data_IF_070332366958
#
_entry.id   IF_070332366958
#
_cell.length_a   1.000
_cell.length_b   1.000
_cell.length_c   1.000
_cell.angle_alpha   90.00
_cell.angle_beta   90.00
_cell.angle_gamma   90.00
#
_symmetry.space_group_name_H-M   'P 1'
#
loop_
_entity.id
_entity.type
_entity.pdbx_description
1 polymer ?
#
# COMPACT_ATOMS: atom_id res chain seq x y z
N UNK A 1 19.85 -10.53 -5.98
CA UNK A 1 18.92 -9.35 -4.88
C UNK A 1 19.50 -10.34 -3.62
N UNK A 2 19.33 -9.40 -2.14
CA UNK A 2 19.35 -10.30 -1.11
C UNK A 2 18.11 -10.33 -0.88
N UNK A 3 18.00 -11.70 0.19
CA UNK A 3 16.80 -12.46 0.48
C UNK A 3 15.97 -11.66 1.73
N UNK A 4 15.16 -10.96 1.26
CA UNK A 4 14.41 -10.13 1.71
C UNK A 4 13.49 -10.87 2.63
N UNK A 5 13.42 -11.98 2.56
CA UNK A 5 12.67 -12.71 3.74
C UNK A 5 13.51 -12.94 4.91
N UNK A 6 14.85 -12.85 4.53
CA UNK A 6 15.63 -13.16 6.37
C UNK A 6 16.15 -11.46 7.08
N UNK A 7 15.89 -10.57 5.77
CA UNK A 7 16.12 -8.81 6.52
C UNK A 7 15.13 -8.73 7.80
N UNK A 8 16.03 -8.83 9.12
CA UNK A 8 15.70 -8.21 10.28
C UNK A 8 15.85 -6.42 10.01
N UNK A 9 15.27 -5.99 10.29
CA UNK A 9 15.20 -4.64 10.04
C UNK A 9 15.74 -4.00 11.59
N UNK A 10 16.24 -2.87 11.93
CA UNK A 10 16.17 -2.14 12.90
C UNK A 10 15.31 -1.63 14.09
N UNK A 11 15.63 -1.96 15.61
CA UNK A 11 14.07 -1.14 15.97
C UNK A 11 13.29 0.11 15.65
N UNK A 12 14.38 0.93 15.33
CA UNK A 12 13.99 2.62 15.35
C UNK A 12 14.16 2.44 13.73
N UNK A 13 14.22 1.43 12.63
CA UNK A 13 14.27 1.80 11.22
C UNK A 13 13.31 2.79 10.88
N UNK A 14 12.12 3.19 11.03
CA UNK A 14 11.54 4.39 10.77
C UNK A 14 11.44 5.50 11.54
N UNK A 15 12.19 5.35 12.64
CA UNK A 15 12.27 6.86 13.70
C UNK A 15 12.03 8.05 13.06
N UNK A 16 11.03 8.95 13.62
CA UNK A 16 10.96 10.12 12.66
C UNK A 16 9.78 10.13 11.53
N UNK A 17 9.77 9.02 10.98
CA UNK A 17 9.25 8.92 9.40
C UNK A 17 7.68 9.38 9.51
N UNK A 18 6.98 9.73 9.42
CA UNK A 18 5.59 9.77 8.97
C UNK A 18 4.99 9.03 7.93
N UNK A 19 4.23 8.42 7.70
CA UNK A 19 4.04 7.12 6.76
C UNK A 19 2.44 6.78 6.49
N UNK A 20 1.92 7.13 5.76
CA UNK A 20 0.57 6.79 5.30
C UNK A 20 -0.03 5.56 4.51
N UNK A 21 -0.71 5.01 5.20
CA UNK A 21 -0.61 3.74 5.00
C UNK A 21 -2.48 3.68 4.46
N UNK A 22 -2.42 3.19 3.11
CA UNK A 22 -4.21 3.16 2.65
C UNK A 22 -4.33 1.03 3.19
N UNK A 23 -6.49 1.34 3.41
CA UNK A 23 -6.32 -0.06 3.18
C UNK A 23 -5.91 -0.06 4.89
N UNK A 24 -6.20 0.68 5.85
CA UNK A 24 -4.64 -0.26 7.22
C UNK A 24 -5.89 -0.12 8.40
N UNK A 25 -7.30 -0.18 7.88
CA UNK A 25 -8.34 -0.75 8.98
C UNK A 25 -8.52 -2.88 8.57
N UNK A 26 -7.58 -3.58 7.88
CA UNK A 26 -7.34 -5.04 8.02
C UNK A 26 -6.94 -5.66 7.29
N UNK A 27 -6.64 -6.65 7.12
CA UNK A 27 -5.37 -8.00 6.60
C UNK A 27 -3.97 -7.13 6.46
N UNK A 28 -3.16 -7.14 5.02
CA UNK A 28 -1.60 -6.29 4.86
C UNK A 28 -1.68 -5.16 5.49
N UNK A 29 -2.25 -4.17 4.98
CA UNK A 29 -2.53 -2.98 5.19
C UNK A 29 -2.53 -2.53 7.26
N UNK A 30 -3.42 -3.21 7.70
CA UNK A 30 -3.46 -3.26 9.23
C UNK A 30 -1.83 -3.33 10.05
N UNK A 31 -1.51 -4.61 9.38
CA UNK A 31 -0.51 -5.50 10.15
C UNK A 31 0.90 -4.24 9.21
N UNK A 32 1.01 -3.60 8.63
CA UNK A 32 1.75 -2.69 7.79
C UNK A 32 1.75 -1.96 8.67
N UNK A 33 0.72 -0.83 8.98
CA UNK A 33 0.58 0.13 9.94
C UNK A 33 1.23 -0.01 11.63
N UNK A 34 0.41 -1.34 12.29
CA UNK A 34 1.39 -1.66 13.20
C UNK A 34 2.50 -1.94 13.19
N UNK A 35 3.39 -2.78 11.90
CA UNK A 35 4.95 -3.13 11.97
C UNK A 35 5.98 -1.93 11.88
N UNK A 36 4.90 -0.68 11.10
CA UNK A 36 5.81 0.63 10.52
C UNK A 36 5.91 1.56 12.33
N UNK A 37 4.49 1.60 12.86
CA UNK A 37 4.59 1.90 14.24
C UNK A 37 5.51 1.46 14.81
N UNK A 38 5.35 0.42 14.91
CA UNK A 38 6.39 -0.46 16.61
C UNK A 38 8.11 -0.53 15.39
N UNK A 39 8.74 0.31 14.65
CA UNK A 39 9.85 0.25 13.81
C UNK A 39 10.13 2.19 14.27
N UNK A 40 8.93 3.05 15.10
CA UNK A 40 9.48 4.27 15.18
C UNK A 40 8.37 5.45 14.24
N UNK A 41 7.53 4.60 13.55
CA UNK A 41 7.08 5.64 12.27
C UNK A 41 5.84 6.01 13.02
N UNK A 42 5.39 7.81 12.93
CA UNK A 42 4.12 8.26 12.57
C UNK A 42 3.09 7.31 12.03
N UNK A 43 2.43 6.87 12.00
CA UNK A 43 1.44 6.09 10.69
C UNK A 43 -0.14 6.58 11.01
N UNK A 44 -0.28 7.33 9.81
CA UNK A 44 -1.25 7.46 9.21
C UNK A 44 -2.20 6.82 8.76
N UNK A 45 -3.27 6.38 9.63
CA UNK A 45 -4.31 5.40 9.45
C UNK A 45 -5.58 5.55 8.33
N UNK A 46 -5.20 5.36 7.03
CA UNK A 46 -6.24 5.63 6.22
C UNK A 46 -7.13 4.67 5.49
N UNK A 47 -8.47 4.94 5.43
CA UNK A 47 -9.67 4.00 4.78
C UNK A 47 -11.22 4.35 5.01
N UNK A 48 -11.87 3.70 4.38
CA UNK A 48 -13.59 4.19 5.09
C UNK A 48 -14.30 3.62 6.03
N UNK A 49 -13.60 2.42 6.60
CA UNK A 49 -14.36 2.11 7.87
C UNK A 49 -14.01 3.30 9.21
N UNK A 50 -13.92 4.11 9.27
CA UNK A 50 -13.59 4.60 11.07
C UNK A 50 -13.89 3.54 12.18
N UNK A 51 -14.36 2.76 12.63
CA UNK A 51 -13.99 1.60 13.63
C UNK A 51 -13.12 1.02 13.26
N UNK A 52 -12.93 0.29 12.23
CA UNK A 52 -11.57 -0.40 11.88
C UNK A 52 -10.35 0.27 12.31
N UNK A 53 -10.47 1.61 12.11
CA UNK A 53 -8.99 2.71 11.99
C UNK A 53 -8.98 2.42 13.75
N UNK A 54 -10.14 3.39 14.26
CA UNK A 54 -9.98 3.12 15.58
C UNK A 54 -9.14 1.78 16.22
N UNK A 55 -9.49 0.89 15.98
CA UNK A 55 -8.88 -0.51 16.58
C UNK A 55 -7.79 -0.56 16.32
N UNK A 56 -7.21 -0.27 14.93
CA UNK A 56 -5.75 -0.26 14.61
C UNK A 56 -5.36 0.69 15.59
N UNK A 57 -5.52 1.95 15.43
CA UNK A 57 -5.10 2.85 16.71
C UNK A 57 -5.31 2.70 18.32
N UNK A 58 -5.88 2.08 18.79
CA UNK A 58 -5.94 1.92 19.74
C UNK A 58 -4.51 0.21 20.07
N UNK A 59 -4.31 -0.49 18.96
CA UNK A 59 -3.66 -1.77 19.24
C UNK A 59 -2.15 -0.67 19.04
N UNK A 60 -2.13 0.29 18.09
CA UNK A 60 -0.55 0.82 18.21
C UNK A 60 -0.60 1.24 19.42
N UNK A 61 -1.34 2.18 19.81
CA UNK A 61 -1.13 2.72 21.52
C UNK A 61 -0.52 1.42 22.21
N UNK A 62 -1.39 0.58 22.55
CA UNK A 62 -1.31 -0.98 23.59
C UNK A 62 -0.07 -1.47 23.28
N UNK A 63 0.63 -1.18 22.09
CA UNK A 63 1.58 -2.11 22.08
C UNK A 63 3.07 -0.90 22.43
N UNK A 64 2.43 0.36 22.41
CA UNK A 64 3.50 1.18 23.31
C UNK A 64 4.57 2.01 21.28
N UNK A 65 3.75 1.82 20.38
CA UNK A 65 4.13 2.46 19.32
C UNK A 65 3.71 3.97 19.19
N UNK A 66 4.24 4.60 18.12
CA UNK A 66 4.13 6.25 18.11
C UNK A 66 2.55 6.35 17.66
N UNK A 67 1.82 7.68 18.82
CA UNK A 67 0.67 7.79 18.28
C UNK A 67 0.21 8.07 16.76
N UNK A 68 -0.61 7.39 16.06
CA UNK A 68 -1.13 7.07 15.25
C UNK A 68 -2.07 8.50 14.66
N UNK A 69 -2.36 9.16 13.49
CA UNK A 69 -3.24 9.61 12.92
C UNK A 69 -4.83 9.20 12.15
N UNK A 70 -5.70 9.46 11.77
CA UNK A 70 -6.81 9.06 11.02
C UNK A 70 -7.36 9.94 10.23
N UNK A 71 -6.98 9.42 9.31
CA UNK A 71 -7.49 10.44 8.04
C UNK A 71 -8.73 9.22 6.59
N UNK A 72 -10.06 9.73 7.40
CA UNK A 72 -10.98 8.45 6.40
C UNK A 72 -11.23 8.94 5.14
N UNK A 73 -11.49 8.23 4.16
CA UNK A 73 -12.10 8.94 2.50
C UNK A 73 -12.00 7.29 2.37
N UNK A 74 -13.20 7.24 1.34
CA UNK A 74 -13.11 6.74 0.56
C UNK A 74 -12.81 6.86 -1.16
N UNK A 75 -12.13 5.86 -1.27
CA UNK A 75 -11.11 6.23 -2.48
C UNK A 75 -11.73 6.07 -3.58
N UNK A 76 -13.46 5.45 -3.30
CA UNK A 76 -13.83 5.00 -4.71
C UNK A 76 -14.85 6.40 -5.16
N UNK A 77 -14.77 6.82 -4.30
CA UNK A 77 -15.99 8.18 -4.54
C UNK A 77 -15.29 9.70 -4.57
N UNK A 78 -13.87 9.12 -3.87
CA UNK A 78 -12.87 10.63 -3.31
C UNK A 78 -12.81 11.75 -4.90
N UNK A 79 -13.21 12.73 -5.44
CA UNK A 79 -12.54 13.72 -5.58
C UNK A 79 -11.87 14.21 -5.93
N UNK A 80 -10.35 14.99 -6.81
CA UNK A 80 -9.15 15.51 -6.23
C UNK A 80 -9.14 16.63 -5.46
N UNK A 81 -10.25 16.98 -5.15
CA UNK A 81 -10.44 17.90 -3.51
C UNK A 81 -9.53 17.47 -2.31
N UNK A 82 -10.64 16.32 -2.45
CA UNK A 82 -10.58 15.37 -1.19
C UNK A 82 -9.08 14.52 -0.95
N UNK A 83 -8.46 14.36 -2.05
CA UNK A 83 -7.15 14.21 -2.07
C UNK A 83 -6.19 15.19 -1.56
N UNK A 84 -6.60 16.05 -2.59
CA UNK A 84 -5.77 17.70 -1.71
C UNK A 84 -6.44 17.94 -0.52
N UNK A 85 -7.29 17.74 0.04
CA UNK A 85 -7.50 18.08 1.82
C UNK A 85 -6.42 16.97 2.20
N UNK A 86 -6.71 15.45 2.49
CA UNK A 86 -5.50 15.11 2.77
C UNK A 86 -3.70 15.17 2.98
N UNK A 87 -3.44 16.02 1.61
CA UNK A 87 -2.32 16.37 1.56
C UNK A 87 -1.98 17.31 2.43
N UNK A 88 -3.05 18.41 2.22
CA UNK A 88 -3.09 19.70 3.09
C UNK A 88 -3.51 19.43 4.32
N UNK A 89 -4.36 18.32 5.38
CA UNK A 89 -4.04 17.71 6.41
C UNK A 89 -2.90 17.44 7.44
N UNK A 90 -2.45 16.39 6.36
CA UNK A 90 -1.09 15.56 6.65
C UNK A 90 0.00 17.27 6.77
N UNK A 91 0.23 18.38 6.21
CA UNK A 91 1.11 19.09 6.20
C UNK A 91 0.51 20.32 7.63
N UNK A 92 -0.47 19.98 7.99
CA UNK A 92 -1.05 21.52 8.88
C UNK A 92 -1.18 20.42 10.19
N UNK A 93 -0.97 18.91 10.43
CA UNK A 93 -0.85 18.14 11.83
C UNK A 93 0.15 17.41 11.67
N UNK A 94 1.24 17.36 10.72
CA UNK A 94 2.00 16.80 10.82
C UNK A 94 3.65 16.83 10.16
N UNK A 95 3.28 17.77 9.58
CA UNK A 95 4.20 19.06 8.85
C UNK A 95 5.02 18.22 7.93
N UNK A 96 5.33 16.89 7.83
CA UNK A 96 6.11 15.64 6.75
C UNK A 96 5.19 15.10 6.40
N UNK A 97 5.40 14.21 5.78
CA UNK A 97 5.32 13.39 4.72
C UNK A 97 6.27 12.00 4.31
N UNK A 98 7.03 10.83 4.83
CA UNK A 98 8.16 10.10 4.60
C UNK A 98 7.93 9.27 3.87
N UNK A 99 6.48 8.04 3.28
CA UNK A 99 6.34 7.17 2.99
C UNK A 99 4.95 7.28 2.62
N UNK A 100 4.39 6.12 1.72
CA UNK A 100 3.14 6.23 1.15
C UNK A 100 2.98 4.53 0.98
N UNK A 101 2.17 3.67 1.26
CA UNK A 101 2.08 2.31 1.39
C UNK A 101 -0.13 2.18 0.73
N UNK A 102 -0.02 2.54 -0.66
CA UNK A 102 -1.02 2.40 -1.48
C UNK A 102 -1.10 0.64 -0.87
N UNK A 103 -2.16 0.11 -0.39
CA UNK A 103 -2.36 -0.99 0.04
C UNK A 103 -4.00 -1.48 -0.46
N UNK A 104 -4.64 -0.26 -0.11
CA UNK A 104 -6.22 -0.21 -0.12
C UNK A 104 -6.30 -0.97 -1.83
N UNK A 105 -7.18 -1.93 -1.86
CA UNK A 105 -8.13 -2.51 -2.70
C UNK A 105 -9.13 -2.93 -2.94
N UNK A 106 -9.80 -2.77 -4.26
CA UNK A 106 -11.41 -3.01 -4.32
C UNK A 106 -11.31 -4.60 -5.21
N UNK A 107 -11.81 -6.03 -5.31
CA UNK A 107 -12.12 -6.50 -5.66
C UNK A 107 -13.61 -7.31 -5.80
N UNK A 108 -13.97 -7.75 -6.95
CA UNK A 108 -15.13 -8.58 -6.58
C UNK A 108 -15.25 -9.80 -6.94
N UNK A 109 -16.25 -10.41 -7.16
CA UNK A 109 -15.74 -11.88 -7.80
C UNK A 109 -15.57 -12.19 -8.78
N UNK A 110 -14.85 -12.98 -8.86
CA UNK A 110 -13.94 -13.27 -9.92
C UNK A 110 -15.03 -13.88 -11.24
N UNK A 111 -15.41 -13.40 -11.92
CA UNK A 111 -16.04 -13.75 -13.36
C UNK A 111 -15.26 -13.87 -14.55
N UNK A 112 -16.09 -14.20 -15.64
CA UNK A 112 -16.08 -14.21 -17.41
C UNK A 112 -15.77 -12.64 -17.46
N UNK A 113 -15.18 -11.53 -18.40
CA UNK A 113 -15.06 -10.77 -18.84
C UNK A 113 -16.64 -10.03 -19.28
N UNK A 114 -17.42 -11.34 -20.25
CA UNK A 114 -18.67 -10.79 -20.60
C UNK A 114 -19.34 -10.18 -19.42
N UNK A 115 -19.15 -10.48 -18.32
CA UNK A 115 -20.68 -10.80 -17.03
C UNK A 115 -19.86 -9.35 -16.08
N UNK A 116 -18.81 -8.63 -16.75
CA UNK A 116 -18.49 -7.43 -15.69
C UNK A 116 -19.09 -6.67 -16.01
N UNK A 117 -19.76 -5.35 -15.41
CA UNK A 117 -20.08 -4.56 -15.98
C UNK A 117 -19.34 -3.28 -15.83
N UNK A 118 -20.05 -2.09 -16.63
CA UNK A 118 -19.13 -1.38 -16.82
C UNK A 118 -18.46 -0.51 -15.52
N UNK A 119 -19.81 -0.17 -14.47
CA UNK A 119 -19.36 -0.31 -12.97
C UNK A 119 -18.65 -0.01 -12.63
N UNK A 120 -18.33 -1.70 -12.16
CA UNK A 120 -17.88 -2.73 -11.42
C UNK A 120 -16.11 -2.26 -12.44
N UNK A 121 -16.08 -2.18 -13.36
CA UNK A 121 -14.94 -1.49 -14.34
C UNK A 121 -14.32 -0.37 -14.01
N UNK A 122 -15.11 0.58 -13.89
CA UNK A 122 -15.15 2.26 -13.22
C UNK A 122 -14.48 1.84 -11.83
N UNK A 123 -15.33 1.18 -10.62
CA UNK A 123 -15.29 1.29 -9.30
C UNK A 123 -13.42 0.37 -9.14
N UNK A 124 -13.28 -0.64 -10.35
CA UNK A 124 -11.71 -1.23 -9.66
C UNK A 124 -11.19 -0.66 -10.24
N UNK A 125 -11.20 0.49 -11.48
CA UNK A 125 -10.18 1.33 -11.70
C UNK A 125 -9.68 2.26 -10.84
N UNK A 126 -10.75 2.72 -10.28
CA UNK A 126 -10.73 4.30 -9.60
C UNK A 126 -10.40 3.46 -8.17
N UNK A 127 -10.15 2.52 -8.02
CA UNK A 127 -9.42 2.26 -6.44
C UNK A 127 -8.48 1.71 -6.13
N UNK A 128 -7.96 1.08 -6.95
CA UNK A 128 -6.81 -0.14 -7.30
C UNK A 128 -5.68 1.60 -8.23
N UNK A 129 -6.10 2.03 -8.93
CA UNK A 129 -5.11 2.77 -10.21
C UNK A 129 -5.43 4.35 -9.99
N UNK A 130 -6.32 5.00 -9.84
CA UNK A 130 -6.67 6.10 -10.44
C UNK A 130 -7.08 7.03 -9.14
N UNK A 131 -6.83 6.04 -7.51
CA UNK A 131 -6.82 6.85 -6.21
C UNK A 131 -5.58 6.77 -5.97
N UNK A 132 -4.78 5.62 -6.08
CA UNK A 132 -3.52 5.69 -5.87
C UNK A 132 -1.96 6.93 -6.64
N UNK A 133 -2.27 7.12 -7.57
CA UNK A 133 -2.33 7.83 -8.42
C UNK A 133 -2.47 9.66 -7.88
N UNK A 134 -3.82 9.58 -7.58
CA UNK A 134 -3.96 11.02 -7.38
C UNK A 134 -3.42 11.55 -6.00
N UNK A 135 -3.16 10.41 -5.30
CA UNK A 135 -3.10 10.50 -3.62
C UNK A 135 -1.63 10.90 -4.07
N UNK A 136 -0.93 10.25 -4.38
CA UNK A 136 0.47 10.28 -4.53
C UNK A 136 0.65 11.78 -5.12
N UNK A 137 -0.02 11.82 -6.14
CA UNK A 137 0.26 13.31 -7.12
C UNK A 137 -0.33 14.67 -5.91
N UNK A 138 -1.19 14.36 -5.04
CA UNK A 138 -1.62 15.58 -3.94
C UNK A 138 -0.54 15.13 -3.10
N UNK A 139 -0.35 14.65 -2.49
CA UNK A 139 1.22 14.34 -1.84
C UNK A 139 2.57 14.57 -2.28
N UNK A 140 2.89 14.92 -3.30
CA UNK A 140 4.28 15.09 -4.07
C UNK A 140 5.06 16.21 -3.58
N UNK A 141 4.41 17.51 -3.35
CA UNK A 141 5.14 18.18 -2.40
C UNK A 141 5.63 17.75 -1.00
N UNK A 142 4.89 17.62 -0.14
CA UNK A 142 5.53 16.67 1.32
C UNK A 142 6.28 15.46 1.07
N UNK A 143 6.34 14.90 -0.21
CA UNK A 143 7.27 14.25 -0.36
C UNK A 143 8.72 14.30 -1.19
N UNK A 144 8.25 15.27 -1.75
CA UNK A 144 9.82 16.13 -2.34
C UNK A 144 10.40 16.83 -0.67
N UNK A 145 10.03 17.38 0.20
CA UNK A 145 10.84 17.93 0.94
C UNK A 145 10.91 17.24 2.15
N UNK A 146 10.46 15.81 1.55
CA UNK A 146 11.34 15.18 2.83
C UNK A 146 12.62 14.51 2.48
N UNK A 147 13.39 14.60 3.32
CA UNK A 147 15.17 13.83 3.16
C UNK A 147 15.24 12.06 2.05
N UNK A 148 14.48 11.81 2.69
CA UNK A 148 13.96 10.63 1.69
C UNK A 148 12.62 10.19 1.99
N UNK A 149 12.02 9.66 0.62
CA UNK A 149 10.73 9.33 0.54
C UNK A 149 10.42 7.91 -0.14
N UNK A 150 9.55 7.08 0.64
CA UNK A 150 9.36 6.09 -0.35
C UNK A 150 7.70 5.83 -0.46
N UNK A 151 7.31 4.89 -1.77
CA UNK A 151 6.16 4.76 -2.23
C UNK A 151 6.03 3.39 -2.41
N UNK A 152 5.18 3.14 -1.70
CA UNK A 152 4.90 1.31 -2.27
C UNK A 152 3.56 0.97 -2.86
N UNK A 153 3.70 0.60 -4.15
CA UNK A 153 2.35 0.38 -4.58
C UNK A 153 2.02 -1.13 -4.53
N UNK A 154 1.15 -1.88 -3.75
CA UNK A 154 0.73 -3.52 -3.60
C UNK A 154 -0.17 -3.52 -4.79
N UNK A 155 0.45 -4.39 -5.83
CA UNK A 155 0.12 -5.16 -7.04
C UNK A 155 -0.37 -6.25 -6.30
N UNK A 156 -0.19 -6.97 -7.73
CA UNK A 156 -0.83 -8.18 -7.62
C UNK A 156 -0.15 -9.60 -8.45
N UNK A 157 -0.23 -10.70 -8.18
CA UNK A 157 0.43 -12.16 -9.59
C UNK A 157 -0.75 -11.59 -10.18
N UNK A 158 -1.65 -11.02 -10.55
CA UNK A 158 -2.40 -11.35 -12.20
C UNK A 158 -2.62 -9.90 -12.33
N UNK A 159 -1.90 -9.19 -11.57
CA UNK A 159 -1.33 -7.93 -12.31
C UNK A 159 -0.19 -8.00 -12.90
N UNK A 160 0.72 -8.72 -13.08
CA UNK A 160 1.88 -9.44 -13.58
C UNK A 160 1.39 -10.09 -14.43
N UNK A 161 0.97 -11.47 -14.25
CA UNK A 161 0.61 -12.22 -15.08
C UNK A 161 -0.53 -12.54 -15.50
N UNK A 162 -1.46 -11.91 -16.10
CA UNK A 162 -3.26 -11.54 -16.28
C UNK A 162 -3.50 -13.11 -16.41
N UNK A 163 -4.52 -13.32 -15.76
CA UNK A 163 -5.66 -14.74 -16.11
C UNK A 163 -7.03 -14.28 -16.28
N UNK A 164 -7.49 -15.30 -16.85
CA UNK A 164 -9.31 -15.58 -16.68
C UNK A 164 -9.97 -15.33 -15.16
N UNK A 165 -10.98 -14.36 -15.50
CA UNK A 165 -12.03 -14.35 -14.66
C UNK A 165 -11.60 -13.25 -13.14
N UNK A 166 -10.29 -12.60 -14.22
CA UNK A 166 -9.48 -11.36 -13.04
C UNK A 166 -9.72 -9.96 -13.78
N UNK A 167 -10.35 -9.74 -15.01
CA UNK A 167 -11.34 -9.10 -15.63
C UNK A 167 -10.37 -7.22 -15.11
N UNK A 168 -10.82 -6.13 -14.91
CA UNK A 168 -10.53 -4.82 -14.39
C UNK A 168 -9.81 -4.95 -12.87
N UNK A 169 -9.98 -6.02 -12.35
CA UNK A 169 -8.77 -5.84 -11.42
C UNK A 169 -7.27 -5.91 -11.89
N UNK A 170 -7.40 -7.22 -12.81
CA UNK A 170 -5.66 -7.65 -13.19
C UNK A 170 -5.45 -6.31 -14.07
N UNK A 171 -6.29 -6.06 -14.90
CA UNK A 171 -5.74 -4.44 -15.57
C UNK A 171 -5.65 -3.15 -15.53
N UNK A 172 -6.13 -3.42 -13.94
CA UNK A 172 -5.70 -2.00 -13.10
C UNK A 172 -4.69 -2.10 -12.58
N UNK A 173 -4.39 -3.08 -11.46
CA UNK A 173 -2.83 -3.76 -11.34
C UNK A 173 -2.02 -3.61 -11.68
N UNK A 174 -1.52 -4.35 -13.74
CA UNK A 174 -0.73 -3.95 -14.59
C UNK A 174 -0.46 -2.31 -14.88
N UNK A 175 -1.57 -2.10 -15.03
CA UNK A 175 -1.76 -0.06 -14.76
C UNK A 175 -0.89 0.16 -13.80
N UNK A 176 -0.89 0.16 -12.39
CA UNK A 176 -0.21 0.07 -11.68
C UNK A 176 1.51 0.05 -11.61
N UNK A 177 2.05 -1.45 -11.94
CA UNK A 177 2.99 -1.65 -12.56
C UNK A 177 3.92 -0.23 -13.37
N UNK A 178 2.66 -0.42 -14.26
CA UNK A 178 2.92 0.42 -15.38
C UNK A 178 3.82 1.95 -15.05
N UNK A 179 2.53 2.32 -14.38
CA UNK A 179 2.54 3.78 -13.19
C UNK A 179 3.77 4.41 -13.04
N UNK A 180 4.18 3.09 -11.87
CA UNK A 180 5.52 3.16 -10.95
C UNK A 180 6.59 2.86 -12.11
N UNK A 181 6.69 2.53 -12.99
CA UNK A 181 8.11 2.40 -14.10
C UNK A 181 7.85 4.08 -14.56
N UNK A 182 6.79 4.50 -14.86
CA UNK A 182 6.92 5.73 -15.37
C UNK A 182 7.14 7.04 -14.35
N UNK A 183 6.48 6.43 -12.91
CA UNK A 183 7.04 7.56 -11.98
C UNK A 183 8.86 7.44 -11.78
N UNK A 184 8.72 6.56 -11.50
CA UNK A 184 10.31 5.97 -10.86
C UNK A 184 11.49 6.80 -12.20
N UNK A 185 11.15 7.12 -13.75
CA UNK A 185 11.63 7.04 -14.50
C UNK A 185 11.75 8.71 -14.47
N UNK A 186 10.47 9.23 -14.43
CA UNK A 186 10.34 10.96 -14.01
C UNK A 186 10.96 11.72 -12.73
N UNK A 187 10.81 10.46 -11.91
CA UNK A 187 11.84 11.00 -10.62
C UNK A 187 13.19 10.61 -10.56
N UNK A 188 14.02 10.34 -11.48
CA UNK A 188 15.28 9.38 -11.55
C UNK A 188 16.39 10.90 -10.92
N UNK A 189 15.64 12.36 -11.49
CA UNK A 189 16.36 13.66 -11.25
C UNK A 189 16.03 13.97 -9.06
N UNK A 190 15.29 13.51 -8.50
CA UNK A 190 14.80 13.29 -7.73
C UNK A 190 15.22 12.39 -6.31
N UNK A 191 17.01 12.41 -6.15
CA UNK A 191 17.34 11.22 -5.65
C UNK A 191 17.04 10.95 -4.46
N UNK A 192 16.55 11.42 -3.59
CA UNK A 192 15.59 11.73 -2.31
C UNK A 192 13.91 10.44 -2.63
N UNK A 193 13.35 10.70 -3.54
CA UNK A 193 11.89 9.72 -4.25
C UNK A 193 12.31 8.45 -4.49
N UNK A 194 11.91 7.57 -4.23
CA UNK A 194 11.16 5.71 -4.08
C UNK A 194 10.57 5.61 -4.22
N UNK A 195 10.19 4.97 -5.70
CA UNK A 195 8.79 4.27 -5.85
C UNK A 195 9.06 2.60 -6.40
N UNK A 196 8.10 1.85 -5.75
CA UNK A 196 8.12 0.29 -5.70
C UNK A 196 7.16 -0.28 -5.94
N UNK A 197 7.29 -1.76 -6.34
CA UNK A 197 5.96 -2.16 -6.48
C UNK A 197 6.13 -3.42 -5.67
N UNK A 198 5.32 -3.85 -4.88
CA UNK A 198 4.75 -4.93 -4.28
C UNK A 198 4.38 -6.19 -4.42
N UNK A 199 4.58 -7.31 -4.72
CA UNK A 199 3.40 -8.61 -4.91
C UNK A 199 3.36 -9.22 -4.13
N UNK A 200 2.38 -9.46 -3.04
CA UNK A 200 2.38 -10.28 -1.81
C UNK A 200 2.56 -11.50 -2.31
N UNK A 201 1.92 -11.70 -2.91
CA UNK A 201 1.32 -13.47 -3.36
C UNK A 201 -0.38 -13.98 -2.64
N UNK A 202 -0.76 -14.85 -2.45
CA UNK A 202 -1.36 -15.90 -1.55
C UNK A 202 -1.03 -15.52 -0.48
N UNK A 203 -2.05 -14.68 0.19
CA UNK A 203 -2.03 -14.04 1.77
C UNK A 203 -3.12 -14.21 2.82
N UNK A 204 -3.15 -14.82 3.66
CA UNK A 204 -4.33 -15.18 4.59
C UNK A 204 -5.31 -13.78 5.04
N UNK A 205 -6.08 -12.84 4.29
CA UNK A 205 -7.22 -12.02 4.55
C UNK A 205 -8.40 -11.90 4.42
N UNK A 206 -8.70 -10.74 4.93
CA UNK A 206 -10.15 -11.34 4.65
C UNK A 206 -10.81 -11.43 2.95
N UNK A 207 -10.17 -10.38 2.28
CA UNK A 207 -10.21 -9.95 0.72
C UNK A 207 -10.05 -11.73 0.00
N UNK A 208 -9.13 -12.36 0.70
CA UNK A 208 -8.56 -13.23 -0.19
C UNK A 208 -9.98 -14.89 0.57
N UNK A 209 -9.59 -14.65 1.31
CA UNK A 209 -11.23 -16.23 2.07
C UNK A 209 -12.70 -15.50 1.57
N UNK A 210 -12.59 -14.49 1.08
CA UNK A 210 -13.77 -14.04 0.49
C UNK A 210 -13.91 -14.53 -1.24
N UNK A 211 -12.73 -14.51 -1.54
CA UNK A 211 -12.53 -14.73 -3.36
C UNK A 211 -12.18 -16.04 -3.50
N UNK A 212 -11.75 -16.59 -2.56
CA UNK A 212 -11.17 -18.28 -2.79
C UNK A 212 -11.78 -19.23 -1.21
N UNK A 213 -13.17 -19.31 -1.13
CA UNK A 213 -13.49 -19.56 -0.26
C UNK A 213 -12.85 -21.20 0.20
N UNK A 214 -12.51 -22.03 -1.10
CA UNK A 214 -12.50 -23.30 -0.80
C UNK A 214 -10.92 -23.58 -0.52
N UNK A 215 -10.27 -22.34 -0.65
CA UNK A 215 -8.30 -22.68 -0.50
C UNK A 215 -8.21 -23.21 1.25
N UNK A 216 -7.47 -23.88 1.20
CA UNK A 216 -6.75 -24.23 2.71
C UNK A 216 -6.01 -23.52 3.33
N UNK A 217 -6.48 -22.33 4.54
CA UNK A 217 -6.30 -21.17 4.54
C UNK A 217 -4.85 -21.40 5.41
N UNK A 218 -4.36 -22.25 6.35
CA UNK A 218 -2.98 -22.70 6.78
C UNK A 218 -1.91 -23.19 5.95
N UNK A 219 -2.24 -23.15 4.22
CA UNK A 219 -1.09 -23.42 3.72
C UNK A 219 -0.83 -21.94 3.40
N UNK A 220 -1.66 -20.87 3.54
CA UNK A 220 -1.37 -19.30 2.98
C UNK A 220 -0.23 -18.54 3.73
N UNK A 221 0.64 -17.32 3.18
CA UNK A 221 1.45 -16.94 4.39
C UNK A 221 0.48 -15.78 5.16
N UNK A 222 1.04 -15.78 6.01
CA UNK A 222 0.26 -14.76 7.72
C UNK A 222 0.74 -13.34 6.36
N UNK A 223 -0.18 -12.18 7.42
CA UNK A 223 -0.06 -11.22 6.64
C UNK A 223 1.58 -10.14 7.78
N UNK A 224 2.09 -11.26 8.73
CA UNK A 224 3.43 -10.78 9.36
C UNK A 224 4.26 -11.07 8.76
N UNK A 225 4.13 -12.41 7.69
CA UNK A 225 5.62 -13.15 6.93
C UNK A 225 5.97 -12.18 6.08
N UNK A 226 5.23 -11.43 5.42
CA UNK A 226 5.47 -10.34 4.95
C UNK A 226 6.01 -9.01 5.45
N UNK A 227 6.62 -8.96 6.47
CA UNK A 227 7.00 -7.48 7.15
C UNK A 227 8.12 -6.97 6.94
N UNK A 228 8.87 -7.95 6.78
CA UNK A 228 10.47 -7.85 6.40
C UNK A 228 10.57 -6.96 5.04
N UNK A 229 9.68 -7.69 3.80
CA UNK A 229 9.70 -6.91 2.54
C UNK A 229 8.97 -5.28 2.97
N UNK A 230 7.50 -5.57 3.47
CA UNK A 230 7.78 -4.11 3.65
C UNK A 230 8.03 -2.72 4.50
N UNK A 231 8.95 -3.34 5.42
CA UNK A 231 10.19 -2.43 6.30
C UNK A 231 11.54 -2.06 5.52
N UNK A 232 11.74 -3.05 4.61
CA UNK A 232 13.19 -2.51 3.72
C UNK A 232 12.52 -1.88 2.77
N UNK A 233 11.21 -2.22 1.89
CA UNK A 233 10.91 -0.97 0.95
C UNK A 233 10.41 0.45 1.65
N UNK A 234 10.23 0.40 2.85
CA UNK A 234 9.66 1.88 3.62
C UNK A 234 10.68 2.44 4.46
N UNK A 235 11.94 1.65 4.44
CA UNK A 235 13.27 1.97 5.38
C UNK A 235 14.23 2.66 4.19
N UNK A 236 14.99 3.39 5.13
CA UNK A 236 16.42 4.01 4.33
C UNK A 236 17.04 2.67 3.36
N UNK A 237 17.24 1.68 3.73
CA UNK A 237 17.84 0.10 3.62
C UNK A 237 17.95 0.03 2.06
N UNK A 238 16.79 0.18 1.42
CA UNK A 238 15.80 0.85 -0.31
C UNK A 238 16.18 1.45 -1.00
N UNK A 239 17.24 2.95 -0.82
CA UNK A 239 17.44 3.58 -1.35
C UNK A 239 17.79 3.44 -2.68
N UNK A 240 19.27 2.31 -3.23
CA UNK A 240 19.20 1.86 -4.08
C UNK A 240 18.24 1.54 -5.38
N UNK A 241 16.82 1.16 -4.67
CA UNK A 241 15.68 0.28 -5.51
C UNK A 241 14.87 0.86 -5.88
N UNK A 242 14.49 2.00 -6.60
CA UNK A 242 13.46 1.97 -7.81
C UNK A 242 13.16 1.61 -8.90
N UNK A 243 11.92 1.88 -8.92
CA UNK A 243 11.13 1.55 -10.15
C UNK A 243 10.82 -0.05 -10.37
N UNK A 244 11.49 -0.69 -9.35
CA UNK A 244 11.60 -2.51 -8.86
C UNK A 244 9.83 -2.78 -8.70
N UNK A 245 9.81 -4.20 -9.33
CA UNK A 245 8.56 -5.25 -8.66
C UNK A 245 8.84 -6.47 -8.11
N UNK A 246 8.92 -6.14 -6.47
CA UNK A 246 9.27 -7.27 -5.57
C UNK A 246 8.31 -8.40 -5.19
N UNK A 247 8.43 -9.24 -5.70
CA UNK A 247 7.57 -10.31 -5.02
C UNK A 247 7.99 -11.11 -4.20
N UNK A 248 7.23 -10.90 -2.98
CA UNK A 248 7.47 -11.53 -1.29
C UNK A 248 7.41 -13.27 -1.44
N UNK A 249 6.99 -13.95 -2.68
CA UNK A 249 7.10 -15.11 -2.44
C UNK A 249 7.48 -15.41 -4.32
N UNK A 250 8.34 -16.21 -4.41
CA UNK A 250 8.70 -16.99 -5.52
C UNK A 250 8.01 -16.63 -6.81
N UNK A 251 8.26 -16.19 -8.23
CA UNK A 251 7.31 -16.26 -9.06
C UNK A 251 6.46 -17.45 -9.06
N UNK A 252 4.68 -17.61 -9.54
CA UNK A 252 4.00 -18.47 -9.36
C UNK A 252 4.02 -18.43 -11.30
#
# INVERSE_FOLDING_TARGET
>A
MQDLKSYSPAKDLLKNRVVLVTGAGQGIGRVAALAYAMHGATVILHGRNIKKLEGVYDEIEAAGGVQPAIFPLDLEKAEDKDFLAIAYGIRQQLGRLDGILHNAALLFNLTPLESQTLDQWQSLLRVNLIAPFALTRACLALLKSSPDAHVIMTSDSHGHAPAAYWGGFAVAKAGVEALVRIQAQEWEILPNLHINVIIPGPTHTPQRTRTHPGEIKYSLAQPQDLMPYYLYLMGPDSTTVRGETIFCRGHV
#
